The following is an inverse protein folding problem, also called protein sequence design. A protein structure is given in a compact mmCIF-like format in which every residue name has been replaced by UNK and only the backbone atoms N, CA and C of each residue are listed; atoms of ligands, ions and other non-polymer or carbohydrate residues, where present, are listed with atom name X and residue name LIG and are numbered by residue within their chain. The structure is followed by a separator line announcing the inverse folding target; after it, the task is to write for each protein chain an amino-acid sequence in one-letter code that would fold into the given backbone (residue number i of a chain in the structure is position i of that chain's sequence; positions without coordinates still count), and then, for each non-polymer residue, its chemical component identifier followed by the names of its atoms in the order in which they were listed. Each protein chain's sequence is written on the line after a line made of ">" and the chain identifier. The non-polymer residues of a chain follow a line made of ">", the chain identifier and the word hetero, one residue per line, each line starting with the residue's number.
data_IF_748637324056
#
_entry.id   IF_748637324056
#
_cell.length_a   1.000
_cell.length_b   1.000
_cell.length_c   1.000
_cell.angle_alpha   90.00
_cell.angle_beta   90.00
_cell.angle_gamma   90.00
#
_symmetry.space_group_name_H-M   'P 1'
#
loop_
_entity.id
_entity.type
_entity.pdbx_description
1 polymer ?
#
# COMPACT_ATOMS: atom_id res chain seq x y z
N UNK A 1 28.18 1.84 37.37
CA UNK A 1 27.91 3.05 37.12
C UNK A 1 27.45 3.05 35.73
N UNK A 2 27.86 2.23 34.76
CA UNK A 2 27.55 1.76 33.47
C UNK A 2 26.12 1.24 33.12
N UNK A 3 25.71 0.22 34.20
CA UNK A 3 24.30 -0.55 33.61
C UNK A 3 23.09 0.17 33.47
N UNK A 4 23.02 1.38 34.40
CA UNK A 4 21.72 1.73 33.92
C UNK A 4 21.85 2.75 32.67
N UNK A 5 22.37 3.10 32.61
CA UNK A 5 22.64 3.81 31.13
C UNK A 5 21.93 2.81 29.65
N UNK A 6 22.72 1.68 29.82
CA UNK A 6 22.64 0.41 29.01
C UNK A 6 20.98 -0.05 28.94
N UNK A 7 20.55 -0.25 30.01
CA UNK A 7 19.27 -0.36 30.25
C UNK A 7 18.07 0.58 29.81
N UNK A 8 17.93 1.93 29.85
CA UNK A 8 17.63 2.93 29.38
C UNK A 8 17.86 2.95 27.79
N UNK A 9 18.71 2.31 27.73
CA UNK A 9 18.50 3.04 26.03
C UNK A 9 17.72 1.54 24.84
N UNK A 10 18.00 0.52 25.96
CA UNK A 10 17.42 -0.79 25.68
C UNK A 10 16.07 -0.46 25.59
N UNK A 11 15.32 0.13 26.56
CA UNK A 11 13.97 0.06 26.89
C UNK A 11 13.06 1.00 26.20
N UNK A 12 14.02 2.52 25.23
CA UNK A 12 13.88 2.95 24.73
C UNK A 12 13.52 2.25 23.02
N UNK A 13 14.50 1.82 22.70
CA UNK A 13 14.79 1.04 21.92
C UNK A 13 14.02 0.06 21.59
N UNK A 14 13.03 -0.54 22.28
CA UNK A 14 11.96 -1.66 22.71
C UNK A 14 11.07 -0.90 23.00
N UNK A 15 10.79 -0.05 23.56
CA UNK A 15 9.34 0.86 22.91
C UNK A 15 9.27 1.24 21.38
N UNK A 16 10.70 1.93 21.12
CA UNK A 16 10.43 1.99 19.58
C UNK A 16 9.83 1.03 18.30
N UNK A 17 10.61 -0.23 18.60
CA UNK A 17 10.33 -1.61 18.49
C UNK A 17 8.85 -1.91 18.08
N UNK A 18 8.18 -1.79 19.14
CA UNK A 18 6.77 -2.13 19.87
C UNK A 18 5.43 -1.44 19.30
N UNK A 19 6.38 -0.20 19.47
CA UNK A 19 5.40 1.08 18.31
C UNK A 19 5.23 1.04 16.87
N UNK A 20 6.85 0.35 16.38
CA UNK A 20 6.70 -0.16 15.05
C UNK A 20 5.89 -1.39 14.64
N UNK A 21 6.08 -2.52 15.48
CA UNK A 21 5.22 -3.49 15.31
C UNK A 21 3.26 -3.61 15.28
N UNK A 22 2.97 -2.58 16.20
CA UNK A 22 1.86 -2.49 16.89
C UNK A 22 1.27 -1.58 15.64
N UNK A 23 1.52 -0.49 15.17
CA UNK A 23 1.45 0.52 14.07
C UNK A 23 1.53 0.69 12.60
N UNK A 24 2.43 -0.69 12.81
CA UNK A 24 2.80 -0.81 10.92
C UNK A 24 3.31 -0.08 10.31
N UNK A 25 3.00 0.06 9.22
CA UNK A 25 3.59 1.13 8.58
C UNK A 25 3.21 2.29 8.44
N UNK A 26 2.40 2.93 9.62
CA UNK A 26 1.58 3.99 9.59
C UNK A 26 2.19 5.20 10.07
N UNK A 27 2.49 6.59 8.95
CA UNK A 27 2.95 7.62 9.11
C UNK A 27 2.55 8.41 9.82
N UNK A 28 2.92 8.65 11.54
CA UNK A 28 1.79 9.62 12.28
C UNK A 28 2.30 11.29 11.87
N UNK A 29 1.45 11.52 10.98
CA UNK A 29 1.76 12.97 10.63
C UNK A 29 0.25 13.74 10.85
N UNK A 30 0.18 15.06 11.27
CA UNK A 30 -1.28 15.87 10.79
C UNK A 30 -1.67 16.50 10.10
N UNK A 31 -2.57 15.44 9.29
CA UNK A 31 -2.89 15.92 7.74
C UNK A 31 -4.72 15.85 7.18
N UNK A 32 -5.31 16.79 6.89
CA UNK A 32 -6.43 16.69 6.09
C UNK A 32 -6.67 15.14 5.75
N UNK A 33 -5.80 14.20 5.12
CA UNK A 33 -5.77 13.06 4.73
C UNK A 33 -6.04 11.97 6.19
N UNK A 34 -5.53 12.34 7.22
CA UNK A 34 -5.36 11.33 8.12
C UNK A 34 -6.72 11.41 9.36
N UNK A 35 -7.13 12.80 8.88
CA UNK A 35 -8.46 13.06 9.37
C UNK A 35 -9.89 12.22 9.16
N UNK A 36 -9.38 12.27 7.64
CA UNK A 36 -10.54 11.44 6.90
C UNK A 36 -11.06 10.37 7.91
N UNK A 37 -12.43 10.24 6.90
CA UNK A 37 -12.85 8.84 7.72
C UNK A 37 -12.73 7.61 7.38
N UNK A 38 -12.30 6.73 7.70
CA UNK A 38 -11.90 5.58 7.11
C UNK A 38 -12.61 4.67 5.85
N UNK A 39 -13.88 5.04 6.09
CA UNK A 39 -14.63 4.65 4.84
C UNK A 39 -14.41 4.99 3.50
N UNK A 40 -14.63 6.34 3.69
CA UNK A 40 -14.22 7.60 2.59
C UNK A 40 -12.99 6.86 2.20
N UNK A 41 -11.87 6.81 2.77
CA UNK A 41 -10.86 6.71 2.27
C UNK A 41 -10.56 5.05 1.71
N UNK A 42 -11.32 4.37 2.29
CA UNK A 42 -11.35 2.75 1.62
C UNK A 42 -11.90 3.09 0.18
N UNK A 43 -13.40 3.90 0.15
CA UNK A 43 -13.95 3.44 -1.16
C UNK A 43 -13.03 4.66 -2.10
N UNK A 44 -12.60 6.02 -1.49
CA UNK A 44 -11.69 6.84 -2.69
C UNK A 44 -10.42 5.80 -3.09
N UNK A 45 -9.88 4.88 -2.38
CA UNK A 45 -8.61 3.94 -2.88
C UNK A 45 -9.09 3.19 -3.81
N UNK A 46 -10.37 2.38 -2.95
CA UNK A 46 -11.00 1.31 -4.34
C UNK A 46 -11.50 2.09 -5.72
N UNK A 47 -12.41 3.38 -5.95
CA UNK A 47 -12.40 3.85 -7.10
C UNK A 47 -10.96 4.10 -7.91
N UNK A 48 -9.85 4.67 -7.21
CA UNK A 48 -8.85 4.94 -7.54
C UNK A 48 -8.13 4.25 -8.76
N UNK A 49 -7.79 2.76 -8.01
CA UNK A 49 -7.76 1.51 -8.34
C UNK A 49 -8.46 1.26 -9.64
N UNK A 50 -9.98 1.20 -9.90
CA UNK A 50 -10.99 1.23 -10.91
C UNK A 50 -10.72 2.23 -11.60
N UNK A 51 -10.45 3.35 -11.57
CA UNK A 51 -10.25 3.95 -12.71
C UNK A 51 -8.86 4.33 -13.31
N UNK A 52 -8.14 3.69 -12.72
CA UNK A 52 -6.41 3.47 -12.95
C UNK A 52 -6.84 2.11 -14.55
N UNK A 53 -7.64 1.57 -13.90
CA UNK A 53 -7.90 -0.13 -15.33
C UNK A 53 -8.85 0.55 -16.16
N UNK A 54 -9.61 1.37 -16.06
CA UNK A 54 -10.28 2.14 -16.96
C UNK A 54 -10.02 3.04 -17.88
N UNK A 55 -9.14 3.63 -17.49
CA UNK A 55 -8.55 4.75 -18.48
C UNK A 55 -7.30 4.23 -19.23
N UNK A 56 -7.10 4.36 -20.51
CA UNK A 56 -6.49 3.50 -21.48
C UNK A 56 -5.64 5.33 -21.99
N UNK A 57 -6.64 5.83 -21.98
CA UNK A 57 -6.25 7.31 -22.94
C UNK A 57 -4.95 8.62 -22.46
N UNK A 58 -4.14 8.68 -22.97
CA UNK A 58 -3.47 9.73 -22.46
C UNK A 58 -3.79 10.78 -21.28
N UNK A 59 -5.04 11.77 -21.37
CA UNK A 59 -5.86 12.29 -20.91
C UNK A 59 -6.21 11.14 -19.62
N UNK A 60 -6.88 10.75 -19.72
CA UNK A 60 -7.03 9.59 -18.11
C UNK A 60 -5.68 9.35 -17.28
N UNK A 61 -4.47 9.49 -18.22
CA UNK A 61 -3.20 9.35 -17.11
C UNK A 61 -2.87 10.77 -16.71
N UNK A 62 -3.43 11.67 -17.14
CA UNK A 62 -3.05 13.25 -16.84
C UNK A 62 -4.02 13.32 -15.53
N UNK A 63 -5.23 12.68 -15.47
CA UNK A 63 -6.46 13.36 -14.58
C UNK A 63 -5.76 12.54 -12.92
N UNK A 64 -4.86 11.21 -13.47
CA UNK A 64 -5.06 10.16 -12.19
C UNK A 64 -3.31 10.60 -11.96
N UNK A 65 -2.67 11.39 -12.28
CA UNK A 65 -1.26 11.67 -11.40
C UNK A 65 -1.94 13.70 -11.00
N UNK A 66 -2.41 14.19 -11.46
CA UNK A 66 -3.15 15.34 -11.00
C UNK A 66 -3.54 14.92 -9.86
N UNK A 67 -4.85 13.74 -9.44
CA UNK A 67 -5.64 13.89 -8.48
C UNK A 67 -4.41 13.28 -7.92
N UNK A 68 -3.37 12.04 -8.11
CA UNK A 68 -2.15 11.46 -7.18
C UNK A 68 -1.07 12.37 -6.43
N UNK A 69 -0.70 13.51 -7.17
CA UNK A 69 -0.31 14.63 -6.84
C UNK A 69 -0.90 15.14 -5.64
N UNK A 70 -2.07 15.79 -6.02
CA UNK A 70 -3.14 16.48 -5.09
C UNK A 70 -2.88 15.43 -3.51
N UNK A 71 -3.23 14.35 -3.61
CA UNK A 71 -3.52 13.54 -2.86
C UNK A 71 -1.86 13.19 -1.55
N UNK A 72 -1.12 13.35 -2.50
CA UNK A 72 0.26 13.26 -1.87
C UNK A 72 0.71 14.61 -1.23
N UNK A 73 0.70 15.81 -1.84
CA UNK A 73 0.18 16.79 -1.35
C UNK A 73 -0.12 17.16 -0.21
N UNK A 74 -1.85 16.60 -0.09
CA UNK A 74 -2.28 17.05 1.27
C UNK A 74 -1.96 15.55 2.17
N UNK A 75 -0.97 14.60 1.96
CA UNK A 75 -1.07 13.54 2.99
C UNK A 75 0.04 14.34 3.78
N UNK A 76 0.85 15.31 3.19
CA UNK A 76 2.91 15.55 4.20
C UNK A 76 3.38 14.25 4.13
N UNK A 77 3.10 13.20 3.56
CA UNK A 77 3.88 12.00 4.06
C UNK A 77 5.39 12.12 2.86
N UNK A 78 6.07 12.67 3.71
CA UNK A 78 7.63 12.24 2.49
C UNK A 78 7.80 11.33 1.44
N UNK A 79 8.27 11.87 0.27
CA UNK A 79 8.39 11.38 -0.62
C UNK A 79 9.09 9.65 -0.38
N UNK A 80 9.96 10.14 0.12
CA UNK A 80 10.96 9.10 0.28
C UNK A 80 10.49 7.56 0.72
N UNK A 81 8.98 7.55 2.11
CA UNK A 81 8.97 6.56 2.56
C UNK A 81 7.80 5.70 1.13
N UNK A 82 7.39 6.66 0.10
CA UNK A 82 6.48 6.00 -1.15
C UNK A 82 7.22 5.56 -1.61
N UNK A 83 8.23 6.09 -2.51
CA UNK A 83 9.11 5.21 -2.87
C UNK A 83 9.99 4.03 -2.33
N UNK A 84 10.21 3.56 -1.22
CA UNK A 84 10.19 2.21 -0.69
C UNK A 84 9.29 1.58 -0.67
N UNK A 85 7.97 1.66 -1.21
CA UNK A 85 7.61 0.72 -1.66
C UNK A 85 7.29 0.50 -3.12
N UNK A 86 7.77 1.45 -3.82
CA UNK A 86 8.23 0.95 -5.42
C UNK A 86 9.02 0.26 -5.69
N UNK A 87 10.61 0.57 -4.70
CA UNK A 87 11.71 -0.32 -4.66
C UNK A 87 11.29 -1.76 -3.67
N UNK A 88 10.21 -1.70 -3.27
CA UNK A 88 10.37 -3.45 -2.71
C UNK A 88 9.50 -3.80 -4.25
N UNK A 89 8.60 -3.58 -4.78
CA UNK A 89 8.36 -4.35 -6.39
C UNK A 89 8.86 -3.91 -7.70
N UNK A 90 10.52 -3.03 -7.65
CA UNK A 90 11.04 -3.08 -8.49
C UNK A 90 11.56 -3.84 -9.54
N UNK A 91 11.90 -5.46 -8.85
CA UNK A 91 12.04 -6.67 -9.91
C UNK A 91 10.87 -7.02 -10.88
N UNK A 92 9.87 -6.78 -10.04
CA UNK A 92 8.12 -6.93 -10.59
C UNK A 92 7.91 -6.20 -12.11
N UNK A 93 8.43 -4.87 -11.69
CA UNK A 93 8.11 -3.81 -12.47
C UNK A 93 9.25 -4.18 -13.67
N UNK A 94 10.21 -4.84 -13.50
CA UNK A 94 10.92 -4.28 -14.68
C UNK A 94 11.00 -5.82 -15.67
N UNK A 95 10.51 -6.58 -14.55
CA UNK A 95 10.08 -8.43 -15.14
C UNK A 95 8.91 -8.02 -16.40
N UNK A 96 7.92 -7.31 -15.40
CA UNK A 96 6.39 -6.98 -16.62
C UNK A 96 6.50 -6.09 -17.92
N UNK A 97 8.17 -5.48 -17.58
CA UNK A 97 8.11 -3.82 -18.57
C UNK A 97 8.87 -4.94 -19.43
N UNK A 98 9.86 -5.70 -19.43
CA UNK A 98 10.26 -7.12 -20.37
C UNK A 98 9.57 -7.84 -20.70
N UNK A 99 8.83 -8.39 -20.16
CA UNK A 99 7.95 -9.30 -20.91
C UNK A 99 6.76 -8.16 -21.94
N UNK A 100 6.16 -7.40 -21.64
CA UNK A 100 5.55 -6.98 -22.45
C UNK A 100 5.86 -6.02 -23.99
N UNK A 101 7.41 -5.81 -23.53
CA UNK A 101 7.98 -5.27 -24.33
C UNK A 101 8.54 -6.52 -25.56
N UNK A 102 8.86 -7.61 -25.06
CA UNK A 102 9.58 -8.93 -25.82
C UNK A 102 8.03 -9.62 -26.18
N UNK A 103 6.82 -10.04 -25.43
CA UNK A 103 5.51 -10.79 -25.69
C UNK A 103 4.92 -10.28 -26.47
N UNK A 104 4.36 -8.99 -25.95
CA UNK A 104 3.47 -7.89 -27.33
C UNK A 104 3.41 -7.95 -28.91
N UNK A 105 2.95 -8.92 -29.31
CA UNK A 105 2.38 -8.96 -30.75
C UNK A 105 2.11 -7.00 -31.55
N UNK A 106 2.64 -6.60 -32.15
CA UNK A 106 2.08 -5.70 -32.93
C UNK A 106 2.37 -5.80 -34.44
N UNK A 107 1.39 -4.23 -34.84
CA UNK A 107 0.92 -4.22 -36.62
C UNK A 107 2.92 -3.80 -37.05
N UNK A 108 3.60 -3.03 -36.57
CA UNK A 108 4.52 -2.64 -36.95
C UNK A 108 6.11 -3.10 -36.05
N UNK A 109 6.88 -4.22 -36.58
CA UNK A 109 7.99 -4.31 -35.85
C UNK A 109 9.35 -3.36 -36.23
N UNK A 110 9.67 -2.65 -35.64
CA UNK A 110 11.00 -1.78 -35.06
C UNK A 110 12.49 -3.16 -35.58
N UNK A 111 12.38 -3.82 -34.87
CA UNK A 111 13.06 -4.72 -34.95
C UNK A 111 13.33 -6.11 -34.76
N UNK A 112 12.99 -7.30 -35.70
CA UNK A 112 13.25 -8.80 -36.09
C UNK A 112 14.26 -9.56 -35.55
N UNK A 113 14.88 -10.00 -34.09
CA UNK A 113 15.50 -10.68 -34.30
C UNK A 113 15.22 -12.47 -33.93
N UNK A 114 14.90 -12.94 -34.27
CA UNK A 114 14.66 -14.65 -34.55
C UNK A 114 13.53 -15.18 -33.19
N UNK A 115 13.68 -14.22 -32.12
CA UNK A 115 12.88 -14.53 -30.48
C UNK A 115 12.45 -13.11 -29.97
N UNK A 116 12.82 -11.79 -30.46
CA UNK A 116 12.84 -10.91 -30.43
C UNK A 116 11.89 -9.87 -30.92
N UNK A 117 10.60 -9.24 -31.28
CA UNK A 117 10.44 -8.38 -31.78
C UNK A 117 9.42 -7.23 -30.66
N UNK A 118 10.66 -6.25 -31.08
CA UNK A 118 9.84 -5.14 -30.37
C UNK A 118 9.29 -4.39 -31.30
N UNK A 119 7.95 -4.22 -30.71
CA UNK A 119 6.77 -3.62 -31.90
C UNK A 119 6.60 -2.19 -31.06
N UNK A 120 5.93 -1.04 -31.48
CA UNK A 120 5.44 -0.10 -31.05
C UNK A 120 4.76 -0.58 -30.10
N UNK A 121 3.62 -1.04 -30.22
CA UNK A 121 2.42 -1.82 -29.46
C UNK A 121 2.91 -2.35 -28.28
N UNK A 122 4.05 -2.77 -28.15
CA UNK A 122 5.27 -3.60 -27.31
C UNK A 122 5.50 -2.22 -26.18
N UNK A 123 6.48 -1.58 -27.28
CA UNK A 123 6.93 -0.73 -26.10
C UNK A 123 5.87 0.64 -25.31
N UNK A 124 4.64 0.58 -26.00
CA UNK A 124 3.70 1.54 -25.66
C UNK A 124 2.87 1.00 -24.16
N UNK A 125 3.11 -0.44 -24.55
CA UNK A 125 2.10 -0.96 -23.39
C UNK A 125 2.85 -1.51 -22.02
N UNK A 126 4.36 -1.54 -22.32
CA UNK A 126 5.53 -1.45 -21.63
C UNK A 126 5.14 -0.34 -20.71
N UNK A 127 5.27 0.84 -21.47
CA UNK A 127 5.38 2.30 -20.59
C UNK A 127 4.17 2.27 -19.68
N UNK A 128 2.58 2.03 -20.36
CA UNK A 128 1.57 2.13 -19.76
C UNK A 128 1.63 1.06 -18.41
N UNK A 129 1.83 -0.08 -18.66
CA UNK A 129 1.49 -1.02 -17.84
C UNK A 129 2.92 -1.07 -16.70
N UNK A 130 3.73 -0.44 -16.93
CA UNK A 130 4.88 0.29 -15.88
C UNK A 130 4.40 1.53 -15.10
N UNK A 131 3.71 2.64 -15.81
CA UNK A 131 3.40 3.47 -14.80
C UNK A 131 2.21 3.16 -14.08
N UNK A 132 1.49 2.14 -14.68
CA UNK A 132 0.20 1.70 -14.27
C UNK A 132 0.88 1.39 -12.80
N UNK A 133 1.56 0.09 -13.12
CA UNK A 133 2.00 -0.37 -11.44
C UNK A 133 2.63 0.55 -10.48
N UNK A 134 3.53 1.49 -10.80
CA UNK A 134 3.80 2.72 -9.87
C UNK A 134 2.21 3.47 -9.63
N UNK A 135 1.75 3.72 -10.07
CA UNK A 135 0.72 4.51 -9.38
C UNK A 135 -0.10 3.51 -8.17
N UNK A 136 -0.51 2.72 -9.03
CA UNK A 136 -1.34 1.64 -7.81
C UNK A 136 -0.42 1.33 -6.68
N UNK A 137 1.52 1.46 -6.80
CA UNK A 137 1.72 1.28 -5.51
C UNK A 137 2.05 2.52 -4.69
N UNK A 138 2.04 3.23 -5.50
CA UNK A 138 2.30 4.87 -4.87
C UNK A 138 1.25 5.25 -4.06
N UNK A 139 -0.42 5.24 -4.76
CA UNK A 139 -1.80 5.36 -4.23
C UNK A 139 -2.08 4.06 -3.08
N UNK A 140 -1.46 3.34 -3.25
CA UNK A 140 -2.07 2.17 -2.08
C UNK A 140 -0.86 2.42 -0.83
N UNK A 141 -0.02 2.87 -1.22
CA UNK A 141 1.11 2.94 0.17
C UNK A 141 0.45 4.34 1.24
N UNK A 142 -0.27 5.82 -0.10
CA UNK A 142 -0.59 6.73 0.74
C UNK A 142 -1.93 6.17 2.02
N UNK A 143 -2.77 5.44 1.24
CA UNK A 143 -3.49 4.49 1.99
C UNK A 143 -2.87 4.03 2.85
N UNK A 144 -1.98 3.24 2.90
CA UNK A 144 -1.84 2.30 4.03
C UNK A 144 -0.98 3.31 5.54
N UNK A 145 0.00 4.03 4.47
CA UNK A 145 0.90 5.76 5.45
C UNK A 145 0.08 6.61 6.18
N UNK A 146 -1.03 6.58 5.99
CA UNK A 146 -2.05 7.40 6.32
C UNK A 146 -3.32 6.61 7.29
N UNK A 147 -3.65 5.54 7.66
CA UNK A 147 -4.33 4.68 8.30
C UNK A 147 -4.10 3.57 8.65
N UNK A 148 -4.09 3.79 10.01
CA UNK A 148 -3.72 2.68 11.21
C UNK A 148 -4.41 1.21 10.63
N UNK A 149 -3.99 0.23 10.51
CA UNK A 149 -4.52 -1.25 10.80
C UNK A 149 -6.26 -1.04 11.57
N UNK A 150 -6.39 -0.96 12.87
CA UNK A 150 -7.09 -0.82 13.39
C UNK A 150 -8.65 0.02 12.83
N UNK A 151 -8.44 0.88 12.42
CA UNK A 151 -9.37 1.92 11.33
C UNK A 151 -9.61 1.77 10.16
N UNK A 152 -8.59 0.98 9.33
CA UNK A 152 -8.61 0.04 8.54
C UNK A 152 -10.01 -1.01 8.47
N UNK A 153 -9.97 -1.88 9.75
CA UNK A 153 -10.78 -2.76 9.92
C UNK A 153 -12.25 -2.20 10.33
N UNK A 154 -12.13 -0.92 10.94
CA UNK A 154 -13.22 -0.20 11.07
C UNK A 154 -14.47 0.11 10.05
N UNK A 155 -13.09 0.51 9.10
CA UNK A 155 -13.55 1.30 7.72
C UNK A 155 -14.16 -0.15 7.29
N UNK A 156 -13.25 -0.93 6.50
CA UNK A 156 -14.41 -2.09 6.18
C UNK A 156 -15.23 -2.39 6.85
N UNK A 157 -15.25 -2.98 8.22
CA UNK A 157 -16.41 -3.48 9.04
C UNK A 157 -17.85 -2.27 8.53
N UNK A 158 -17.96 -1.47 8.27
CA UNK A 158 -18.76 -0.46 7.74
C UNK A 158 -19.09 -0.10 6.58
N UNK A 159 -18.30 -0.77 5.50
CA UNK A 159 -18.01 -0.39 4.50
C UNK A 159 -19.15 -1.62 4.08
N UNK A 160 -18.14 -2.88 3.90
CA UNK A 160 -19.17 -3.79 4.07
C UNK A 160 -20.62 -4.14 4.68
N UNK A 161 -21.12 -3.41 5.67
CA UNK A 161 -22.49 -3.44 6.57
C UNK A 161 -23.71 -3.37 5.28
N UNK A 162 -23.67 -2.93 4.40
CA UNK A 162 -24.65 -3.46 2.93
C UNK A 162 -24.37 -4.74 2.32
N UNK A 163 -23.56 -5.44 2.26
CA UNK A 163 -23.06 -7.03 2.21
C UNK A 163 -24.25 -8.21 3.35
N UNK A 164 -24.26 -7.42 4.17
CA UNK A 164 -25.01 -7.76 5.55
C UNK A 164 -26.45 -8.44 4.90
N UNK A 165 -27.18 -7.76 3.85
CA UNK A 165 -28.01 -7.90 3.53
C UNK A 165 -28.41 -9.43 2.77
N UNK A 166 -27.31 -9.60 2.47
CA UNK A 166 -27.17 -10.77 1.38
C UNK A 166 -26.51 -12.10 1.89
N UNK A 167 -26.97 -11.77 3.36
CA UNK A 167 -26.68 -13.41 4.30
C UNK A 167 -25.21 -13.09 4.52
N UNK A 168 -23.84 -12.33 4.33
CA UNK A 168 -22.46 -12.32 4.51
C UNK A 168 -22.56 -12.23 5.81
N UNK A 169 -22.01 -12.73 7.11
CA UNK A 169 -21.96 -12.44 8.46
C UNK A 169 -20.91 -11.04 8.65
N UNK A 170 -21.04 -9.88 7.87
CA UNK A 170 -19.72 -9.01 8.27
C UNK A 170 -19.71 -8.40 9.97
N UNK A 171 -20.80 -8.57 10.60
CA UNK A 171 -20.39 -8.09 12.11
C UNK A 171 -19.56 -9.21 12.78
N UNK A 172 -20.04 -10.38 12.75
CA UNK A 172 -19.15 -11.40 13.10
C UNK A 172 -17.37 -11.48 12.63
N UNK A 173 -17.36 -11.31 11.69
CA UNK A 173 -16.11 -11.25 10.82
C UNK A 173 -15.26 -9.62 11.20
N UNK A 174 -15.75 -8.84 11.42
CA UNK A 174 -15.27 -7.77 12.08
C UNK A 174 -15.15 -7.67 13.67
N UNK A 175 -15.84 -8.33 14.36
CA UNK A 175 -15.70 -8.89 15.83
C UNK A 175 -14.24 -9.80 15.70
N UNK A 176 -14.23 -10.68 15.14
CA UNK A 176 -12.95 -11.57 14.80
C UNK A 176 -11.81 -10.62 14.15
N UNK A 177 -11.69 -9.93 13.86
CA UNK A 177 -10.64 -8.66 13.81
C UNK A 177 -10.37 -8.17 14.42
N UNK A 178 -11.43 -7.65 15.16
CA UNK A 178 -11.02 -6.05 16.28
C UNK A 178 -10.46 -7.16 17.34
N UNK A 179 -10.80 -8.41 17.77
CA UNK A 179 -9.99 -9.15 18.88
C UNK A 179 -9.00 -9.41 18.53
N UNK A 180 -8.70 -10.10 17.21
CA UNK A 180 -7.70 -10.49 16.72
C UNK A 180 -5.98 -8.96 16.90
N UNK A 181 -6.94 -8.02 16.55
CA UNK A 181 -5.64 -6.98 16.22
C UNK A 181 -5.77 -6.57 17.82
N UNK A 182 -6.39 -6.82 18.85
CA UNK A 182 -5.96 -6.21 20.10
C UNK A 182 -5.19 -7.25 20.83
N UNK A 183 -5.54 -8.85 20.51
CA UNK A 183 -4.34 -9.70 20.83
C UNK A 183 -3.31 -9.41 20.69
N UNK A 184 -2.71 -9.20 18.95
CA UNK A 184 -1.67 -9.47 18.14
C UNK A 184 -0.58 -8.78 19.53
N UNK A 185 -0.54 -7.45 19.67
CA UNK A 185 0.48 -6.92 20.51
C UNK A 185 0.31 -7.37 21.87
N UNK A 186 -0.90 -7.49 22.84
CA UNK A 186 -0.62 -8.24 23.89
C UNK A 186 0.21 -9.92 23.80
N UNK A 187 0.54 -10.69 22.58
CA UNK A 187 1.06 -11.69 22.40
C UNK A 187 2.02 -11.26 21.95
N UNK A 188 2.66 -10.01 21.18
CA UNK A 188 4.24 -9.82 21.07
C UNK A 188 4.78 -9.42 22.69
N UNK A 189 4.19 -8.72 23.41
CA UNK A 189 4.85 -8.40 24.53
C UNK A 189 4.88 -9.75 25.40
N UNK A 190 3.89 -10.55 25.44
CA UNK A 190 3.86 -11.84 26.25
C UNK A 190 5.13 -12.56 25.92
N UNK A 191 5.52 -13.13 24.32
CA UNK A 191 6.65 -13.30 23.67
C UNK A 191 7.95 -13.02 23.61
N UNK A 192 8.04 -11.76 23.77
CA UNK A 192 9.12 -11.15 24.29
C UNK A 192 9.64 -11.34 25.61
N UNK A 193 8.82 -11.32 26.83
CA UNK A 193 8.99 -11.25 28.32
C UNK A 193 9.40 -13.02 28.34
N UNK A 194 8.95 -14.21 27.31
CA UNK A 194 9.06 -15.12 27.39
C UNK A 194 11.08 -15.30 26.98
N UNK A 195 10.97 -14.71 25.75
CA UNK A 195 12.60 -14.52 25.10
C UNK A 195 13.11 -13.97 26.30
N UNK A 196 13.09 -12.95 26.88
CA UNK A 196 14.21 -12.18 28.44
C UNK A 196 14.12 -13.10 29.41
N UNK A 197 13.26 -13.99 29.73
CA UNK A 197 13.30 -15.10 30.80
C UNK A 197 14.13 -16.28 30.42
N UNK A 198 14.47 -16.34 29.52
CA UNK A 198 15.60 -17.76 28.64
C UNK A 198 17.04 -17.04 28.60
#
# INVERSE_FOLDING_TARGET
>A
YDSDNDRGSKERDYKVMLKDITLGQYYPTESVIHRLDPRVKLVATLMYIVSLFLFHDFVGFIVVTLFLIAIIRMSHVPFSFMLKGVRAIWLLVVITAVCNLFFTQGAQTYFAWKFIHITDTGVSNAVYFTIRLVYLVVGTSVMTLTTTPNKLTDGLEEGLKPLSKIGVPVHEIAMMMSIAMRFIPILAEEADKIKKAQ
#
